data_IF_750507837944
#
_entry.id   IF_750507837944
#
_cell.length_a   1.000
_cell.length_b   1.000
_cell.length_c   1.000
_cell.angle_alpha   90.00
_cell.angle_beta   90.00
_cell.angle_gamma   90.00
#
_symmetry.space_group_name_H-M   'P 1'
#
loop_
_entity.id
_entity.type
_entity.pdbx_description
1 polymer ?
#
# COMPACT_ATOMS: atom_id res chain seq x y z
N UNK A 1 -37.38 39.16 72.69
CA UNK A 1 -36.15 39.56 72.97
C UNK A 1 -35.60 39.22 71.50
N UNK A 2 -34.75 39.82 71.44
CA UNK A 2 -33.12 40.18 70.73
C UNK A 2 -32.05 40.51 71.96
N UNK A 3 -31.13 40.01 71.74
CA UNK A 3 -30.39 41.17 71.36
C UNK A 3 -28.41 40.19 70.08
N UNK A 4 -28.18 41.10 69.55
CA UNK A 4 -26.71 41.62 69.21
C UNK A 4 -25.94 40.79 68.24
N UNK A 5 -26.11 41.82 67.49
CA UNK A 5 -24.89 41.71 66.54
C UNK A 5 -23.53 41.38 67.38
N UNK A 6 -22.46 40.51 66.37
CA UNK A 6 -21.21 41.39 66.19
C UNK A 6 -20.80 40.64 64.75
N UNK A 7 -20.01 41.37 63.89
CA UNK A 7 -19.49 40.54 62.53
C UNK A 7 -18.01 40.26 63.20
N UNK A 8 -17.49 38.81 61.86
CA UNK A 8 -16.35 39.11 61.43
C UNK A 8 -16.00 38.58 60.22
N UNK A 9 -15.72 38.69 59.77
CA UNK A 9 -15.22 38.35 57.52
C UNK A 9 -14.24 37.24 57.49
N UNK A 10 -14.73 36.13 56.93
CA UNK A 10 -13.10 35.71 56.47
C UNK A 10 -14.03 34.27 56.10
N UNK A 11 -13.80 33.49 54.32
CA UNK A 11 -13.34 34.03 53.56
C UNK A 11 -13.85 32.68 52.35
N UNK A 12 -14.07 33.36 51.25
CA UNK A 12 -14.79 32.35 49.69
C UNK A 12 -13.59 31.29 49.38
N UNK A 13 -13.38 30.47 50.21
CA UNK A 13 -12.41 29.46 49.57
C UNK A 13 -12.96 28.37 48.63
N UNK A 14 -13.11 27.75 47.48
CA UNK A 14 -12.88 27.35 46.42
C UNK A 14 -14.23 27.17 46.28
N UNK A 15 -15.08 26.56 44.94
CA UNK A 15 -14.46 25.95 43.89
C UNK A 15 -14.75 26.42 42.60
N UNK A 16 -13.79 27.22 42.33
CA UNK A 16 -13.03 27.32 40.65
C UNK A 16 -12.57 25.48 40.22
N UNK A 17 -13.02 24.51 39.84
CA UNK A 17 -12.64 23.61 39.75
C UNK A 17 -13.41 22.24 38.77
N UNK A 18 -14.21 23.18 37.86
CA UNK A 18 -15.24 21.91 37.14
C UNK A 18 -15.30 22.59 35.81
N UNK A 19 -15.01 23.20 34.91
CA UNK A 19 -15.08 23.53 33.79
C UNK A 19 -14.13 23.60 32.75
N UNK A 20 -12.70 22.73 32.92
CA UNK A 20 -11.46 22.62 32.14
C UNK A 20 -11.84 20.83 31.44
N UNK A 21 -12.82 19.78 32.03
CA UNK A 21 -12.77 18.86 31.16
C UNK A 21 -13.46 18.69 29.84
N UNK A 22 -13.80 19.16 29.02
CA UNK A 22 -14.32 19.35 27.92
C UNK A 22 -13.83 19.93 26.23
N UNK A 23 -12.38 19.15 26.59
CA UNK A 23 -11.49 19.32 25.46
C UNK A 23 -11.06 17.77 25.35
N UNK A 24 -11.43 17.11 25.69
CA UNK A 24 -11.05 15.30 24.78
C UNK A 24 -11.71 15.62 23.14
N UNK A 25 -9.93 16.22 22.50
CA UNK A 25 -10.36 16.11 21.45
C UNK A 25 -10.44 14.54 20.73
N UNK A 26 -11.40 14.78 20.01
CA UNK A 26 -12.25 13.29 19.37
C UNK A 26 -10.91 13.21 18.15
N UNK A 27 -9.67 12.29 18.83
CA UNK A 27 -9.25 11.88 17.72
C UNK A 27 -9.95 11.73 16.70
N UNK A 28 -9.48 11.76 15.36
CA UNK A 28 -10.39 11.72 14.04
C UNK A 28 -10.21 10.26 13.81
N UNK A 29 -11.11 8.66 14.47
CA UNK A 29 -10.84 7.65 13.80
C UNK A 29 -10.15 7.46 12.13
N UNK A 30 -9.44 7.43 11.77
CA UNK A 30 -8.34 6.76 10.46
C UNK A 30 -9.12 5.59 10.61
N UNK A 31 -10.13 5.33 9.71
CA UNK A 31 -10.21 3.95 8.75
C UNK A 31 -9.35 3.56 8.27
N UNK A 32 -8.63 2.57 9.16
CA UNK A 32 -7.55 2.03 7.86
C UNK A 32 -8.77 1.06 6.72
N UNK A 33 -9.00 2.04 5.85
CA UNK A 33 -9.24 1.10 5.01
C UNK A 33 -8.23 -0.17 4.20
N UNK A 34 -8.38 -1.06 4.84
CA UNK A 34 -7.53 -2.17 4.29
C UNK A 34 -7.62 -2.34 3.05
N UNK A 35 -6.69 -2.34 2.22
CA UNK A 35 -6.83 -2.38 0.96
C UNK A 35 -7.20 -3.61 0.36
N UNK A 36 -8.41 -3.62 -0.47
CA UNK A 36 -8.63 -5.23 -0.52
C UNK A 36 -8.21 -6.04 -1.09
N UNK A 37 -7.87 -7.11 -0.39
CA UNK A 37 -6.92 -8.11 -1.22
C UNK A 37 -7.51 -8.89 -1.95
N UNK A 38 -6.86 -8.95 -3.56
CA UNK A 38 -7.24 -9.44 -4.55
C UNK A 38 -7.31 -11.14 -4.60
N UNK A 39 -8.47 -11.39 -5.06
CA UNK A 39 -9.03 -12.65 -5.46
C UNK A 39 -7.90 -13.17 -5.93
N UNK A 40 -7.21 -14.46 -5.61
CA UNK A 40 -6.38 -15.14 -6.34
C UNK A 40 -6.43 -16.15 -7.71
N UNK A 41 -7.88 -15.87 -8.11
CA UNK A 41 -8.08 -16.29 -9.23
C UNK A 41 -8.19 -15.48 -10.30
N UNK A 42 -7.79 -13.89 -10.30
CA UNK A 42 -7.36 -12.78 -10.95
C UNK A 42 -5.80 -13.51 -11.20
N UNK A 43 -5.71 -13.62 -13.51
CA UNK A 43 -4.66 -14.07 -13.92
C UNK A 43 -4.12 -15.23 -13.39
N UNK A 44 -4.85 -16.16 -12.75
CA UNK A 44 -3.96 -17.38 -12.26
C UNK A 44 -3.61 -18.00 -13.12
N UNK A 45 -2.27 -18.19 -13.23
CA UNK A 45 -1.39 -18.90 -14.10
C UNK A 45 -0.05 -19.81 -13.05
N UNK A 46 -0.02 -20.65 -13.66
CA UNK A 46 1.11 -21.53 -12.81
C UNK A 46 2.65 -20.95 -12.91
N UNK A 47 2.45 -19.89 -12.71
CA UNK A 47 3.68 -18.79 -12.88
C UNK A 47 5.11 -19.74 -12.28
N UNK A 48 4.87 -20.77 -11.50
CA UNK A 48 6.88 -21.41 -10.58
C UNK A 48 6.75 -22.26 -12.41
N UNK A 49 5.92 -22.85 -13.30
CA UNK A 49 6.28 -23.69 -14.41
C UNK A 49 7.10 -22.92 -15.27
N UNK A 50 7.43 -22.12 -14.87
CA UNK A 50 8.44 -21.44 -16.17
C UNK A 50 8.10 -20.27 -16.63
N UNK A 51 9.05 -19.23 -17.55
CA UNK A 51 9.10 -18.15 -18.59
C UNK A 51 7.59 -18.07 -19.14
N UNK A 52 7.36 -19.41 -20.04
CA UNK A 52 6.00 -18.69 -20.24
C UNK A 52 4.77 -18.65 -19.62
N UNK A 53 4.64 -19.33 -18.57
CA UNK A 53 3.67 -19.15 -17.52
C UNK A 53 3.11 -17.31 -16.63
N UNK A 54 4.83 -16.93 -16.48
CA UNK A 54 4.86 -15.86 -16.45
C UNK A 54 4.70 -15.04 -17.46
N UNK A 55 4.78 -14.76 -19.00
CA UNK A 55 4.14 -14.63 -19.81
C UNK A 55 2.86 -14.26 -20.20
N UNK A 56 2.40 -15.61 -19.91
CA UNK A 56 0.26 -15.42 -19.59
C UNK A 56 -0.23 -14.49 -18.79
N UNK A 57 0.71 -14.43 -17.56
CA UNK A 57 0.30 -13.71 -16.42
C UNK A 57 0.32 -12.29 -16.69
N UNK A 58 1.87 -11.74 -17.46
CA UNK A 58 1.48 -10.45 -17.84
C UNK A 58 0.41 -10.47 -19.07
N UNK A 59 0.86 -11.16 -19.62
CA UNK A 59 -0.41 -11.49 -21.02
C UNK A 59 -1.99 -10.46 -20.08
N UNK A 60 -2.50 -11.38 -19.69
CA UNK A 60 -3.95 -11.11 -18.64
C UNK A 60 -3.48 -9.71 -18.23
N UNK A 61 -3.14 -9.76 -17.11
CA UNK A 61 -2.76 -8.61 -16.34
C UNK A 61 -2.50 -7.14 -17.34
N UNK A 62 -1.75 -7.71 -18.69
CA UNK A 62 -2.06 -5.99 -18.92
C UNK A 62 -2.88 -5.57 -19.55
N UNK A 63 -3.84 -6.64 -19.81
CA UNK A 63 -5.23 -6.73 -20.83
C UNK A 63 -6.25 -5.95 -19.75
N UNK A 64 -6.28 -6.84 -18.46
CA UNK A 64 -7.43 -6.80 -17.23
C UNK A 64 -6.94 -5.14 -16.77
N UNK A 65 -5.99 -4.36 -16.95
CA UNK A 65 -5.82 -2.81 -15.97
C UNK A 65 -5.06 -2.26 -17.17
N UNK A 66 -5.86 -2.34 -18.52
CA UNK A 66 -4.90 -0.88 -19.59
C UNK A 66 -3.99 -0.39 -19.84
N UNK A 67 -3.07 -1.41 -19.49
CA UNK A 67 -1.47 -0.62 -19.57
C UNK A 67 -0.99 0.01 -20.72
N UNK A 68 -0.28 0.88 -20.59
CA UNK A 68 0.16 2.15 -21.60
C UNK A 68 0.98 1.25 -22.17
N UNK A 69 0.57 1.43 -23.83
CA UNK A 69 1.53 0.34 -24.58
C UNK A 69 1.22 -1.19 -24.69
N UNK A 70 0.32 -1.38 -23.62
CA UNK A 70 -0.48 -2.70 -23.55
C UNK A 70 0.48 -3.75 -23.08
N UNK A 71 -0.13 -4.62 -24.19
CA UNK A 71 0.85 -6.16 -23.52
C UNK A 71 2.02 -6.36 -23.94
N UNK A 72 2.51 -5.68 -25.53
CA UNK A 72 3.63 -6.31 -26.09
C UNK A 72 4.96 -4.83 -25.30
N UNK A 73 4.43 -3.66 -24.64
CA UNK A 73 5.40 -3.01 -24.28
C UNK A 73 5.42 -3.49 -22.62
N UNK A 74 4.41 -3.76 -22.24
CA UNK A 74 4.59 -5.06 -20.92
C UNK A 74 5.72 -6.36 -20.74
N UNK A 75 5.09 -6.82 -22.17
CA UNK A 75 6.49 -8.19 -22.45
C UNK A 75 7.63 -7.45 -22.46
N UNK A 76 8.37 -6.24 -23.58
CA UNK A 76 8.96 -5.65 -23.59
C UNK A 76 9.96 -5.52 -22.30
N UNK A 77 9.59 -4.68 -21.48
CA UNK A 77 9.76 -4.43 -19.97
C UNK A 77 10.44 -5.33 -19.31
N UNK A 78 9.75 -6.61 -19.01
CA UNK A 78 9.41 -7.36 -18.42
C UNK A 78 10.82 -8.53 -18.64
N UNK A 79 11.07 -8.82 -20.25
CA UNK A 79 11.80 -9.20 -20.71
C UNK A 79 13.60 -8.85 -20.57
N UNK A 80 13.84 -7.26 -20.82
CA UNK A 80 14.62 -6.38 -20.48
C UNK A 80 15.02 -6.31 -18.71
N UNK A 81 14.19 -6.68 -18.41
CA UNK A 81 14.23 -6.07 -16.30
C UNK A 81 14.82 -7.52 -15.83
N UNK A 82 14.03 -8.52 -16.43
CA UNK A 82 14.15 -9.86 -15.59
C UNK A 82 14.84 -10.84 -16.74
N UNK A 83 14.17 -10.87 -17.77
CA UNK A 83 14.21 -12.16 -18.20
C UNK A 83 13.18 -13.16 -18.40
N UNK A 84 12.11 -12.45 -17.71
CA UNK A 84 10.76 -13.24 -17.14
C UNK A 84 11.14 -14.13 -16.35
N UNK A 85 12.37 -13.99 -15.31
CA UNK A 85 12.50 -14.64 -14.17
C UNK A 85 12.16 -13.90 -12.44
N UNK A 86 11.25 -15.23 -12.29
CA UNK A 86 10.51 -14.27 -10.89
C UNK A 86 11.58 -14.47 -9.35
N UNK A 87 12.77 -15.26 -9.75
CA UNK A 87 14.01 -15.46 -8.87
C UNK A 87 14.66 -13.99 -9.29
N UNK A 88 14.68 -13.22 -9.83
CA UNK A 88 15.99 -12.23 -10.18
C UNK A 88 16.25 -10.86 -9.25
N UNK A 89 17.57 -10.80 -8.88
CA UNK A 89 17.26 -10.05 -7.63
C UNK A 89 19.39 -9.61 -8.52
N UNK A 90 19.15 -7.95 -8.54
CA UNK A 90 20.45 -7.26 -8.41
C UNK A 90 20.93 -6.36 -7.94
N UNK A 91 21.75 -6.12 -7.49
CA UNK A 91 23.32 -5.35 -6.63
C UNK A 91 22.40 -4.40 -5.91
N UNK A 92 21.44 -3.58 -6.76
CA UNK A 92 20.71 -2.26 -6.47
C UNK A 92 19.72 -2.47 -5.77
N UNK A 93 19.51 -3.91 -5.15
CA UNK A 93 18.18 -3.75 -4.49
C UNK A 93 16.79 -4.24 -5.45
N UNK A 94 16.62 -4.11 -6.51
CA UNK A 94 15.78 -4.90 -7.39
C UNK A 94 15.41 -6.33 -7.55
N UNK A 95 14.08 -6.75 -6.93
CA UNK A 95 13.34 -7.97 -7.29
C UNK A 95 12.47 -8.20 -8.41
N UNK A 96 12.48 -9.52 -8.81
CA UNK A 96 11.12 -9.98 -9.26
C UNK A 96 11.60 -9.99 -11.00
N UNK A 97 10.31 -10.13 -11.42
CA UNK A 97 9.49 -10.24 -13.10
C UNK A 97 10.24 -8.54 -13.47
N UNK A 98 9.54 -7.10 -13.20
CA UNK A 98 9.07 -6.49 -13.14
C UNK A 98 10.44 -5.29 -12.25
N UNK A 99 11.45 -6.15 -11.86
CA UNK A 99 12.53 -5.40 -11.07
C UNK A 99 12.35 -4.60 -9.65
N UNK A 100 11.12 -4.64 -9.51
CA UNK A 100 10.51 -3.83 -7.94
C UNK A 100 11.80 -3.53 -7.14
N UNK A 101 11.97 -2.45 -6.98
CA UNK A 101 12.25 -1.76 -5.69
C UNK A 101 11.99 -2.42 -4.45
N UNK A 102 12.73 -3.23 -3.88
CA UNK A 102 12.34 -3.81 -2.50
C UNK A 102 12.26 -3.22 -1.17
N UNK A 103 13.00 -2.04 -1.04
CA UNK A 103 12.51 -1.46 0.18
C UNK A 103 11.15 -0.57 -0.18
N UNK A 104 10.76 -0.55 -1.45
CA UNK A 104 8.93 0.70 -1.33
C UNK A 104 7.94 -0.91 -1.77
N UNK A 105 8.79 -1.98 -1.74
CA UNK A 105 7.48 -3.47 -2.26
C UNK A 105 6.99 -3.66 -1.13
N UNK A 106 6.92 -3.87 0.58
CA UNK A 106 5.60 -3.75 1.40
C UNK A 106 4.56 -3.09 0.94
N UNK A 107 5.04 -1.45 0.77
CA UNK A 107 4.23 -0.76 0.87
C UNK A 107 3.08 -0.63 -0.52
N UNK A 108 4.08 -0.93 -1.94
CA UNK A 108 3.64 -1.05 -2.87
C UNK A 108 2.38 -2.09 -3.17
N UNK A 109 3.01 -3.35 -2.66
CA UNK A 109 2.08 -5.19 -2.53
C UNK A 109 0.78 -4.36 -1.72
N UNK A 110 0.72 -3.65 -0.93
CA UNK A 110 -0.26 -3.65 0.16
C UNK A 110 -1.49 -2.37 -0.78
N UNK A 111 -0.53 -1.47 -1.37
CA UNK A 111 -1.65 -0.64 -2.16
C UNK A 111 -2.39 -1.13 -3.22
N UNK A 112 -1.56 -2.20 -4.12
CA UNK A 112 -2.16 -3.10 -4.78
C UNK A 112 -3.00 -4.32 -4.02
N UNK A 113 -3.29 -4.36 -3.49
CA UNK A 113 -4.29 -5.67 -2.88
C UNK A 113 -3.81 -7.09 -2.76
N UNK A 114 -2.31 -7.08 -2.10
CA UNK A 114 -1.27 -7.96 -2.50
C UNK A 114 -0.45 -7.83 -0.89
N UNK A 115 -0.87 -7.87 0.13
CA UNK A 115 0.00 -7.53 1.20
C UNK A 115 0.78 -8.62 1.44
N UNK A 116 1.83 -8.24 1.94
CA UNK A 116 2.62 -9.30 2.89
C UNK A 116 3.45 -10.49 1.59
N UNK A 117 3.02 -10.55 0.17
CA UNK A 117 3.57 -11.05 -0.93
C UNK A 117 4.75 -10.85 -1.03
N UNK A 118 5.85 -11.64 -1.33
CA UNK A 118 7.06 -11.38 -1.54
C UNK A 118 7.30 -10.83 -2.49
N UNK A 119 8.24 -9.75 -3.35
CA UNK A 119 8.63 -9.65 -4.44
C UNK A 119 9.29 -10.54 -5.57
N UNK A 120 9.47 -11.83 -5.24
CA UNK A 120 9.91 -12.67 -6.11
C UNK A 120 8.33 -13.81 -6.36
N UNK A 121 7.23 -13.22 -5.68
CA UNK A 121 6.17 -14.03 -6.04
C UNK A 121 5.60 -13.17 -7.56
N UNK A 122 5.89 -13.87 -8.66
CA UNK A 122 5.20 -13.53 -10.15
C UNK A 122 4.34 -12.97 -9.76
N UNK A 123 3.69 -13.40 -9.50
CA UNK A 123 1.87 -13.20 -9.43
C UNK A 123 2.05 -11.81 -8.83
N UNK A 124 2.25 -11.57 -7.60
CA UNK A 124 2.50 -10.57 -7.01
C UNK A 124 3.05 -9.18 -8.04
N UNK A 125 4.35 -9.64 -8.07
CA UNK A 125 5.16 -9.00 -8.17
C UNK A 125 4.51 -8.05 -9.85
N UNK A 126 4.15 -8.73 -10.70
CA UNK A 126 3.31 -8.88 -12.41
C UNK A 126 2.40 -7.73 -11.98
N UNK A 127 1.29 -8.21 -11.20
CA UNK A 127 -0.31 -7.38 -10.87
C UNK A 127 0.43 -6.23 -10.11
N UNK A 128 1.18 -5.99 -9.60
CA UNK A 128 1.92 -4.42 -8.89
C UNK A 128 2.26 -3.84 -10.00
N UNK A 129 3.06 -4.45 -10.51
CA UNK A 129 3.43 -3.33 -11.83
C UNK A 129 2.91 -3.26 -12.77
N UNK A 130 1.93 -4.22 -13.26
CA UNK A 130 1.13 -3.79 -14.33
C UNK A 130 -0.36 -2.47 -13.77
N UNK A 131 -0.53 -2.88 -12.78
CA UNK A 131 -1.35 -1.83 -11.96
C UNK A 131 -0.86 -0.37 -11.39
N UNK A 132 0.74 -0.79 -11.05
CA UNK A 132 1.43 1.00 -10.87
C UNK A 132 1.62 1.40 -12.70
N UNK A 133 2.00 0.82 -13.70
CA UNK A 133 2.36 1.15 -14.70
C UNK A 133 0.81 1.55 -15.24
N UNK A 134 -0.35 0.89 -14.95
CA UNK A 134 -1.60 1.78 -15.51
C UNK A 134 -1.77 3.11 -14.83
N UNK A 135 -1.43 3.22 -13.70
CA UNK A 135 -2.23 4.08 -12.64
C UNK A 135 -0.78 5.53 -13.14
N UNK A 136 0.29 5.44 -13.09
CA UNK A 136 1.14 6.25 -13.45
C UNK A 136 2.20 5.91 -14.29
N UNK A 137 1.70 5.06 -15.36
CA UNK A 137 2.93 5.27 -16.44
C UNK A 137 4.15 4.13 -16.03
N UNK A 138 4.97 4.64 -17.14
CA UNK A 138 6.52 3.02 -17.45
C UNK A 138 7.54 4.30 -16.22
N UNK A 139 7.45 5.51 -16.21
CA UNK A 139 8.59 6.47 -15.75
C UNK A 139 9.56 5.61 -15.14
N UNK A 140 8.58 4.78 -13.89
CA UNK A 140 9.49 4.38 -12.86
C UNK A 140 10.27 2.67 -13.24
N UNK A 141 10.70 2.56 -14.75
CA UNK A 141 11.51 1.50 -15.22
C UNK A 141 11.87 1.91 -16.12
N UNK A 142 13.29 1.48 -15.94
CA UNK A 142 14.72 1.97 -17.14
C UNK A 142 14.82 1.58 -18.21
N UNK A 143 14.02 -0.13 -17.73
CA UNK A 143 13.70 -0.73 -19.47
C UNK A 143 12.66 -0.24 -20.39
N UNK A 144 12.13 0.87 -20.33
CA UNK A 144 10.37 1.39 -20.40
C UNK A 144 10.46 2.88 -21.60
#
# INVERSE_FOLDING_TARGET
MEPSMLRRLAAPILVVAAALALWAAAAPARAHHRAPRLPLRICDHEWWRGTWHVKQLIKCAAHRWDVPGGTRKALAVAACESGFRPDAYNPAGYAGVFQQAVRYWPMRAAHYGLPGRSPFNARANVIVSIRMAAAVGWGPWGCA
#
